data_IF_281545578499
#
_entry.id   IF_281545578499
#
_cell.length_a   1.000
_cell.length_b   1.000
_cell.length_c   1.000
_cell.angle_alpha   90.00
_cell.angle_beta   90.00
_cell.angle_gamma   90.00
#
_symmetry.space_group_name_H-M   'P 1'
#
loop_
_entity.id
_entity.type
_entity.pdbx_description
1 polymer ?
#
# COMPACT_ATOMS: atom_id res chain seq x y z
N UNK A 1 0.11 -18.11 10.17
CA UNK A 1 0.76 -17.75 9.09
C UNK A 1 0.75 -16.26 8.28
N UNK A 2 1.12 -14.97 8.74
CA UNK A 2 0.98 -13.65 8.11
C UNK A 2 0.61 -13.94 6.69
N UNK A 3 -0.48 -13.53 6.98
CA UNK A 3 -1.09 -13.33 5.35
C UNK A 3 -1.05 -11.73 4.67
N UNK A 4 -1.73 -10.76 5.76
CA UNK A 4 -1.81 -9.49 5.34
C UNK A 4 -0.74 -8.04 6.18
N UNK A 5 0.25 -7.92 5.99
CA UNK A 5 1.36 -7.30 6.23
C UNK A 5 1.34 -5.08 6.08
N UNK A 6 0.54 -4.38 7.07
CA UNK A 6 0.93 -3.09 6.68
C UNK A 6 2.22 -2.94 7.47
N UNK A 7 2.89 -1.96 6.71
CA UNK A 7 3.96 -1.58 6.88
C UNK A 7 3.53 0.49 6.93
N UNK A 8 4.12 0.46 8.29
CA UNK A 8 4.06 2.26 8.25
C UNK A 8 5.30 2.90 9.10
N UNK A 9 5.62 4.11 8.73
CA UNK A 9 6.44 4.69 8.60
C UNK A 9 6.52 6.07 8.07
N UNK A 10 7.28 7.04 8.69
CA UNK A 10 7.50 8.44 8.21
C UNK A 10 8.23 7.83 6.77
N UNK A 11 8.23 9.20 6.26
CA UNK A 11 9.33 9.37 4.69
C UNK A 11 10.76 8.84 4.82
N UNK A 12 11.21 8.46 3.38
CA UNK A 12 12.34 7.77 3.51
C UNK A 12 12.89 7.24 4.61
N UNK A 13 11.97 6.23 5.46
CA UNK A 13 12.27 5.24 6.31
C UNK A 13 12.64 3.94 6.00
N UNK A 14 12.60 3.34 4.45
CA UNK A 14 12.76 2.33 4.07
C UNK A 14 11.81 1.55 3.85
N UNK A 15 10.60 2.04 3.97
CA UNK A 15 9.22 1.03 3.99
C UNK A 15 9.13 0.22 2.50
N UNK A 16 9.32 0.94 1.61
CA UNK A 16 8.92 0.49 0.02
C UNK A 16 10.03 -0.51 0.13
N UNK A 17 11.46 -0.42 0.94
CA UNK A 17 12.50 -1.49 0.53
C UNK A 17 12.18 -2.56 1.21
N UNK A 18 11.63 -2.50 2.89
CA UNK A 18 11.43 -3.66 3.26
C UNK A 18 9.94 -3.95 2.54
N UNK A 19 9.56 -4.01 2.20
CA UNK A 19 7.95 -4.49 1.45
C UNK A 19 8.67 -4.86 0.55
N UNK A 20 9.14 -4.79 -0.92
CA UNK A 20 10.20 -5.11 -1.46
C UNK A 20 10.50 -6.73 -1.19
N UNK A 21 11.29 -6.75 -0.02
CA UNK A 21 12.08 -7.69 0.67
C UNK A 21 11.22 -8.69 0.97
N UNK A 22 9.87 -7.97 1.51
CA UNK A 22 9.23 -9.15 2.38
C UNK A 22 8.29 -9.95 1.05
N UNK A 23 8.11 -9.01 -0.11
CA UNK A 23 7.44 -9.55 -1.34
C UNK A 23 8.10 -10.65 -2.16
N UNK A 24 9.30 -10.03 -2.21
CA UNK A 24 10.30 -11.11 -2.80
C UNK A 24 10.57 -12.81 -2.30
N UNK A 25 10.43 -12.56 -0.60
CA UNK A 25 10.59 -13.73 -0.27
C UNK A 25 9.34 -14.51 0.17
N UNK A 26 8.40 -14.09 -0.18
CA UNK A 26 6.97 -14.53 0.49
C UNK A 26 6.12 -14.40 -0.54
N UNK A 27 6.76 -14.03 -2.10
CA UNK A 27 5.69 -14.06 -3.46
C UNK A 27 4.25 -13.29 -2.75
N UNK A 28 4.44 -12.30 -2.22
CA UNK A 28 2.50 -11.75 -1.55
C UNK A 28 3.29 -10.62 -1.95
N UNK A 29 2.37 -9.97 -3.02
CA UNK A 29 1.99 -8.75 -3.51
C UNK A 29 2.24 -7.42 -2.47
N UNK A 30 2.54 -6.91 -3.44
CA UNK A 30 3.57 -5.24 -2.64
C UNK A 30 2.55 -4.37 -3.40
N UNK A 31 1.62 -3.50 -2.58
CA UNK A 31 1.41 -2.71 -2.78
C UNK A 31 1.57 -0.94 -1.92
N UNK A 32 1.98 -0.30 -2.70
CA UNK A 32 2.06 1.59 -2.39
C UNK A 32 0.79 2.20 -2.17
N UNK A 33 0.73 2.65 -1.32
CA UNK A 33 -0.83 2.60 -1.22
C UNK A 33 -0.48 4.37 -1.52
N UNK A 34 0.43 5.38 -2.19
CA UNK A 34 0.48 6.86 -2.71
C UNK A 34 -0.18 6.36 -3.39
N UNK A 35 0.21 5.28 -4.37
CA UNK A 35 0.16 5.05 -5.64
C UNK A 35 -1.70 4.67 -5.65
N UNK A 36 -2.48 4.63 -4.80
CA UNK A 36 -3.60 4.80 -4.45
C UNK A 36 -4.20 6.16 -4.32
N UNK A 37 -3.92 6.69 -3.21
CA UNK A 37 -4.57 7.80 -3.09
C UNK A 37 -3.65 8.95 -4.22
N UNK A 38 -2.79 9.07 -4.58
CA UNK A 38 -2.66 9.81 -6.03
C UNK A 38 -2.54 8.88 -7.50
N UNK A 39 -2.98 10.18 -8.22
CA UNK A 39 -3.20 9.50 -10.06
C UNK A 39 -1.55 10.15 -10.44
N UNK A 40 -1.01 10.94 -10.23
CA UNK A 40 0.11 11.58 -9.97
C UNK A 40 0.68 11.92 -9.20
N UNK A 41 1.74 11.04 -8.31
CA UNK A 41 2.09 11.40 -6.81
C UNK A 41 2.94 12.26 -6.49
N UNK A 42 2.03 13.08 -5.08
CA UNK A 42 2.40 14.29 -4.79
C UNK A 42 1.53 15.39 -6.06
N UNK A 43 0.95 15.27 -6.48
CA UNK A 43 -0.05 16.00 -7.16
C UNK A 43 -1.40 16.38 -7.44
N UNK A 44 -1.88 14.97 -7.45
CA UNK A 44 -3.15 15.18 -7.45
C UNK A 44 -4.04 13.70 -7.16
N UNK A 45 -4.48 14.03 -6.18
CA UNK A 45 -5.01 12.64 -5.45
C UNK A 45 -6.35 12.41 -6.22
N UNK A 46 -6.29 11.22 -6.04
CA UNK A 46 -7.85 10.72 -6.73
C UNK A 46 -8.49 10.72 -5.65
N UNK A 47 -9.86 10.87 -6.26
CA UNK A 47 -11.60 11.21 -5.14
C UNK A 47 -11.75 9.89 -4.62
N UNK A 48 -12.61 9.94 -3.38
CA UNK A 48 -12.40 9.12 -2.31
C UNK A 48 -13.62 7.89 -3.09
N UNK A 49 -13.96 7.80 -3.74
CA UNK A 49 -15.21 6.65 -4.34
C UNK A 49 -13.76 6.38 -5.15
N UNK A 50 -13.44 6.47 -6.21
CA UNK A 50 -12.28 5.65 -6.63
C UNK A 50 -10.83 5.29 -5.72
N UNK A 51 -10.40 5.73 -5.27
CA UNK A 51 -9.24 5.64 -3.80
C UNK A 51 -9.95 3.98 -3.30
N UNK A 52 -11.06 4.28 -2.92
CA UNK A 52 -11.58 3.56 -1.85
C UNK A 52 -11.94 1.86 -2.51
N UNK A 53 -12.55 2.49 -4.13
CA UNK A 53 -12.44 1.35 -4.56
C UNK A 53 -11.01 0.58 -4.91
N UNK A 54 -10.09 1.34 -5.32
CA UNK A 54 -8.77 0.91 -5.66
C UNK A 54 -8.23 0.04 -4.19
N UNK A 55 -8.39 0.67 -3.00
CA UNK A 55 -8.05 0.03 -2.17
C UNK A 55 -8.68 -1.38 -1.51
N UNK A 56 -10.35 -1.64 -2.30
CA UNK A 56 -10.90 -2.30 -1.48
C UNK A 56 -10.60 -3.79 -2.65
N UNK A 57 -10.35 -3.55 -3.85
CA UNK A 57 -9.19 -4.55 -4.62
C UNK A 57 -8.21 -5.05 -3.83
N UNK A 58 -7.64 -4.29 -3.09
CA UNK A 58 -6.24 -4.47 -2.35
C UNK A 58 -6.56 -5.42 -1.09
N UNK A 59 -7.43 -4.87 -0.25
CA UNK A 59 -8.15 -5.63 0.73
C UNK A 59 -8.62 -6.90 0.81
N UNK A 60 -9.39 -7.05 -0.29
CA UNK A 60 -10.10 -8.50 -0.97
C UNK A 60 -9.52 -9.57 -1.36
N UNK A 61 -8.09 -9.26 -1.55
CA UNK A 61 -7.11 -10.09 -1.56
C UNK A 61 -6.81 -10.93 -0.38
N UNK A 62 -6.69 -12.32 0.04
CA UNK A 62 -6.46 -13.19 1.45
C UNK A 62 -4.96 -12.55 1.58
N UNK A 63 -3.62 -11.94 0.70
CA UNK A 63 -2.47 -12.11 0.82
C UNK A 63 -1.89 -10.38 0.12
N UNK A 64 -1.69 -9.78 1.15
CA UNK A 64 -1.14 -8.54 0.47
C UNK A 64 0.19 -7.58 1.59
N UNK A 65 0.94 -7.42 1.21
CA UNK A 65 2.21 -6.38 1.92
C UNK A 65 1.55 -5.03 1.12
N UNK A 66 1.16 -3.84 2.29
CA UNK A 66 0.61 -2.46 1.81
C UNK A 66 1.30 -1.80 2.94
N UNK A 67 2.38 -0.64 2.23
CA UNK A 67 2.87 -0.21 2.72
C UNK A 67 2.42 1.74 2.24
N UNK A 68 2.70 2.64 3.15
CA UNK A 68 2.66 4.10 2.93
C UNK A 68 1.99 4.49 4.44
N UNK A 69 1.58 6.05 4.25
CA UNK A 69 1.04 6.21 5.82
C UNK A 69 -0.26 6.96 5.67
N UNK A 70 -1.06 6.23 4.80
CA UNK A 70 -1.91 6.90 4.85
C UNK A 70 -3.43 6.04 5.83
N UNK A 71 -3.33 6.13 7.39
CA UNK A 71 -4.00 5.92 8.13
C UNK A 71 -5.07 7.27 7.74
N UNK A 72 -6.71 6.44 7.26
CA UNK A 72 -7.47 7.26 7.55
C UNK A 72 -7.62 8.32 8.38
N UNK A 73 -7.55 9.67 8.23
CA UNK A 73 -7.64 10.96 8.67
C UNK A 73 -9.43 11.19 8.67
#
# INVERSE_FOLDING_TARGET
MLNKIYIIGGGRSGKSFLAGQISEKTRIAHYDLDKVVFIEIGKTERDEQNRNKELDKILLSDRWVIEGAYAEE
#
